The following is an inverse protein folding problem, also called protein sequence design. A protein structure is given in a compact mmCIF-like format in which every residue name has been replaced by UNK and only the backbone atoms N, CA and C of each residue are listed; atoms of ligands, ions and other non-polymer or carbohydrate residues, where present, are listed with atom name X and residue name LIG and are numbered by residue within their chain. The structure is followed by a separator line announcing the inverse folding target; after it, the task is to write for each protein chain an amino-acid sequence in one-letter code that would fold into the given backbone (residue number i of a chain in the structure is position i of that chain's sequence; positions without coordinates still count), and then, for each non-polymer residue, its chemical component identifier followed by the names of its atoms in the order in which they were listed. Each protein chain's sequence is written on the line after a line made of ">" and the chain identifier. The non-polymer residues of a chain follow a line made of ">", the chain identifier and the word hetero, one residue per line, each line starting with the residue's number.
data_IF_383649162828
#
_entry.id   IF_383649162828
#
_cell.length_a   1.000
_cell.length_b   1.000
_cell.length_c   1.000
_cell.angle_alpha   90.00
_cell.angle_beta   90.00
_cell.angle_gamma   90.00
#
_symmetry.space_group_name_H-M   'P 1'
#
loop_
_entity.id
_entity.type
_entity.pdbx_description
1 polymer ?
#
# COMPACT_ATOMS: atom_id res chain seq x y z
N UNK A 1 -57.68 68.21 12.51
CA UNK A 1 -56.57 67.70 13.06
C UNK A 1 -56.30 66.06 12.90
N UNK A 2 -55.71 66.03 11.95
CA UNK A 2 -55.84 63.92 11.79
C UNK A 2 -54.45 63.41 11.42
N UNK A 3 -53.42 62.72 12.48
CA UNK A 3 -52.48 62.71 12.60
C UNK A 3 -52.13 61.10 11.82
N UNK A 4 -51.41 61.22 10.57
CA UNK A 4 -50.50 60.08 9.96
C UNK A 4 -49.38 59.58 10.63
N UNK A 5 -49.89 58.07 10.92
CA UNK A 5 -48.81 57.10 11.52
C UNK A 5 -47.93 56.88 10.57
N UNK A 6 -47.10 57.02 10.13
CA UNK A 6 -46.43 56.55 8.73
C UNK A 6 -45.91 55.30 9.36
N UNK A 7 -45.94 53.94 8.50
CA UNK A 7 -45.56 52.60 9.08
C UNK A 7 -43.96 52.73 8.10
N UNK A 8 -43.25 52.58 9.14
CA UNK A 8 -41.59 52.09 8.18
C UNK A 8 -41.27 50.60 8.42
N UNK A 9 -41.31 50.13 7.63
CA UNK A 9 -40.68 48.91 6.75
C UNK A 9 -39.32 48.65 6.75
N UNK A 10 -38.88 47.92 7.96
CA UNK A 10 -37.52 47.74 7.67
C UNK A 10 -37.27 46.58 6.78
N UNK A 11 -36.53 47.05 5.89
CA UNK A 11 -36.27 46.22 4.91
C UNK A 11 -34.67 45.17 5.74
N UNK A 12 -34.83 43.99 6.51
CA UNK A 12 -33.44 43.15 6.43
C UNK A 12 -33.03 42.71 5.52
N UNK A 13 -31.74 43.46 4.63
CA UNK A 13 -31.02 42.71 3.83
C UNK A 13 -30.41 41.99 4.47
N UNK A 14 -30.56 40.45 4.45
CA UNK A 14 -29.76 39.51 4.82
C UNK A 14 -28.36 39.62 3.72
N UNK A 15 -27.44 39.83 4.22
CA UNK A 15 -26.33 39.64 3.59
C UNK A 15 -26.13 38.03 4.41
N UNK A 16 -25.91 37.04 2.75
CA UNK A 16 -25.24 36.01 2.74
C UNK A 16 -23.67 36.35 2.85
N UNK A 17 -23.35 35.93 3.41
CA UNK A 17 -21.50 35.42 4.01
C UNK A 17 -22.04 33.97 2.57
N UNK A 18 -21.23 34.94 1.03
CA UNK A 18 -21.00 34.00 0.57
C UNK A 18 -19.47 33.68 0.86
N UNK A 19 -19.11 32.21 1.19
CA UNK A 19 -17.58 31.76 1.59
C UNK A 19 -17.21 31.39 0.53
N UNK A 20 -16.21 32.25 0.14
CA UNK A 20 -14.82 31.98 -1.03
C UNK A 20 -14.68 30.98 -0.92
N UNK A 21 -15.19 30.01 -1.85
CA UNK A 21 -14.31 28.64 -1.42
C UNK A 21 -13.16 28.84 -2.41
N UNK A 22 -11.81 28.92 -2.39
CA UNK A 22 -10.62 28.71 -3.08
C UNK A 22 -10.47 27.77 -3.30
N UNK A 23 -10.38 27.02 -4.92
CA UNK A 23 -9.65 26.34 -5.50
C UNK A 23 -8.75 25.49 -4.78
N UNK A 24 -9.16 24.43 -4.12
CA UNK A 24 -7.89 23.51 -3.79
C UNK A 24 -7.18 22.81 -4.63
N UNK A 25 -5.64 22.82 -4.59
CA UNK A 25 -4.96 21.56 -5.63
C UNK A 25 -3.82 20.84 -4.88
N UNK A 26 -4.16 19.77 -5.01
CA UNK A 26 -3.00 18.53 -4.27
C UNK A 26 -2.45 18.15 -5.38
N UNK A 27 -0.71 18.07 -5.08
CA UNK A 27 -0.28 17.14 -5.66
C UNK A 27 -0.10 15.49 -5.39
N UNK A 28 -0.02 14.58 -5.85
CA UNK A 28 -0.24 13.06 -5.32
C UNK A 28 1.09 12.97 -5.71
N UNK A 29 1.79 12.32 -4.90
CA UNK A 29 3.14 11.25 -5.03
C UNK A 29 2.96 9.65 -5.27
N UNK A 30 2.64 9.20 -6.47
CA UNK A 30 2.91 8.07 -6.72
C UNK A 30 4.52 7.37 -7.30
N UNK A 31 4.89 6.11 -7.89
CA UNK A 31 5.74 5.67 -8.86
C UNK A 31 5.57 4.92 -9.81
N UNK A 32 6.39 4.65 -10.29
CA UNK A 32 5.90 3.87 -12.13
C UNK A 32 5.23 4.27 -12.46
N UNK A 33 4.03 3.75 -13.19
CA UNK A 33 3.28 4.15 -13.83
C UNK A 33 1.56 3.89 -13.48
N UNK A 34 0.58 4.08 -14.02
CA UNK A 34 -0.69 3.48 -13.25
C UNK A 34 -0.88 2.34 -13.76
N UNK A 35 -1.41 1.92 -12.82
CA UNK A 35 -1.69 0.38 -13.20
C UNK A 35 -2.91 -0.04 -11.68
N UNK A 36 -3.04 -1.28 -11.74
CA UNK A 36 -4.03 -1.60 -10.77
C UNK A 36 -4.08 -1.58 -9.39
N UNK A 37 -2.61 -1.22 -9.13
CA UNK A 37 -1.85 -0.63 -7.56
C UNK A 37 -2.87 0.99 -7.17
N UNK A 38 -2.52 1.73 -8.28
CA UNK A 38 -2.98 3.20 -8.20
C UNK A 38 -4.24 3.50 -8.78
N UNK A 39 -5.55 3.01 -8.86
CA UNK A 39 -6.70 3.11 -9.15
C UNK A 39 -7.88 3.41 -8.03
N UNK A 40 -7.32 2.94 -6.97
CA UNK A 40 -7.93 3.60 -5.66
C UNK A 40 -7.61 5.48 -5.57
N UNK A 41 -6.13 5.69 -5.53
CA UNK A 41 -6.19 7.28 -5.95
C UNK A 41 -6.58 7.95 -7.24
N UNK A 42 -6.36 7.03 -8.09
CA UNK A 42 -7.29 7.72 -9.72
C UNK A 42 -8.97 7.95 -9.57
N UNK A 43 -8.84 7.42 -8.92
CA UNK A 43 -10.84 6.69 -8.20
C UNK A 43 -11.02 8.15 -7.29
N UNK A 44 -10.66 8.27 -6.33
CA UNK A 44 -10.54 9.60 -5.04
C UNK A 44 -10.55 10.17 -5.63
N UNK A 45 -9.00 10.96 -6.84
CA UNK A 45 -8.74 12.12 -7.23
C UNK A 45 -10.39 12.49 -7.95
N UNK A 46 -10.90 11.64 -8.84
CA UNK A 46 -12.30 11.52 -9.48
C UNK A 46 -13.55 12.14 -8.45
N UNK A 47 -13.32 11.20 -7.41
CA UNK A 47 -14.76 11.31 -6.55
C UNK A 47 -14.94 12.85 -5.98
N UNK A 48 -13.64 12.81 -5.35
CA UNK A 48 -13.16 14.70 -4.69
C UNK A 48 -13.34 15.68 -5.70
N UNK A 49 -12.93 15.61 -6.82
CA UNK A 49 -13.40 16.67 -8.11
C UNK A 49 -15.14 16.75 -7.96
N UNK A 50 -15.34 15.62 -8.27
CA UNK A 50 -16.88 15.45 -8.67
C UNK A 50 -17.31 16.06 -7.53
N UNK A 51 -17.38 15.54 -6.51
CA UNK A 51 -18.38 16.04 -4.99
C UNK A 51 -17.80 17.63 -4.87
N UNK A 52 -16.78 18.06 -5.25
CA UNK A 52 -16.83 19.22 -4.99
C UNK A 52 -16.78 20.31 -6.42
N UNK A 53 -17.65 20.16 -7.41
CA UNK A 53 -17.75 20.61 -8.65
C UNK A 53 -16.24 21.11 -9.12
N UNK A 54 -14.94 20.35 -9.32
CA UNK A 54 -14.05 20.73 -9.51
C UNK A 54 -13.25 22.04 -8.90
N UNK A 55 -13.75 22.56 -7.21
CA UNK A 55 -13.04 23.24 -6.43
C UNK A 55 -11.87 22.47 -5.86
N UNK A 56 -12.31 21.11 -5.64
CA UNK A 56 -11.12 20.61 -5.13
C UNK A 56 -10.10 19.29 -6.28
N UNK A 57 -9.11 19.52 -6.52
CA UNK A 57 -8.59 18.79 -7.45
C UNK A 57 -7.33 18.08 -6.72
N UNK A 58 -7.11 16.83 -7.75
CA UNK A 58 -5.75 16.03 -7.12
C UNK A 58 -4.99 15.75 -8.57
N UNK A 59 -3.41 16.23 -8.76
CA UNK A 59 -2.72 15.44 -9.49
C UNK A 59 -1.78 14.49 -9.76
N UNK A 60 -2.16 13.92 -9.86
CA UNK A 60 -1.41 12.28 -9.65
C UNK A 60 -0.40 12.30 -10.30
N UNK A 61 1.20 12.11 -9.89
CA UNK A 61 2.41 12.19 -10.35
C UNK A 61 2.77 10.72 -10.20
N UNK A 62 3.35 9.80 -11.62
CA UNK A 62 4.01 9.05 -11.38
C UNK A 62 5.20 8.92 -11.65
N UNK A 63 6.59 9.14 -10.18
CA UNK A 63 7.83 9.41 -10.19
C UNK A 63 8.06 10.68 -10.14
N UNK A 64 7.53 11.93 -10.95
CA UNK A 64 7.91 13.00 -10.87
C UNK A 64 8.11 13.96 -9.53
N UNK A 65 7.93 13.56 -8.68
CA UNK A 65 7.93 14.60 -7.44
C UNK A 65 8.62 13.53 -6.97
N UNK A 66 8.44 12.87 -6.55
CA UNK A 66 10.19 11.84 -5.33
C UNK A 66 9.97 10.06 -6.09
N UNK A 67 11.06 9.39 -5.06
CA UNK A 67 11.62 8.36 -5.88
C UNK A 67 10.83 7.35 -4.42
N UNK A 68 10.54 6.08 -4.86
CA UNK A 68 10.23 5.10 -4.20
C UNK A 68 10.19 5.25 -2.42
N UNK A 69 11.87 5.78 -2.26
CA UNK A 69 12.54 6.07 -0.75
C UNK A 69 12.54 7.33 -0.27
N UNK A 70 11.76 8.03 -0.85
CA UNK A 70 11.33 9.60 -0.71
C UNK A 70 9.86 9.97 -0.36
N UNK A 71 9.12 9.44 -0.72
CA UNK A 71 7.55 9.53 -0.34
C UNK A 71 7.68 10.03 0.80
N UNK A 72 7.50 9.61 2.04
CA UNK A 72 7.24 9.65 3.31
C UNK A 72 7.95 11.21 3.71
N UNK A 73 9.53 11.57 3.30
CA UNK A 73 10.28 12.80 3.42
C UNK A 73 9.91 13.83 3.21
N UNK A 74 9.53 13.55 1.58
CA UNK A 74 8.00 14.71 0.75
C UNK A 74 6.91 15.10 1.63
N UNK A 75 6.31 14.65 2.12
CA UNK A 75 5.05 14.73 3.19
C UNK A 75 5.15 15.16 4.54
N UNK A 76 6.71 14.68 5.02
CA UNK A 76 6.98 15.22 5.87
C UNK A 76 7.42 16.63 5.91
N UNK A 77 7.92 17.45 5.03
CA UNK A 77 8.39 19.33 4.52
C UNK A 77 7.06 19.55 3.78
N UNK A 78 5.77 18.83 3.41
CA UNK A 78 5.04 19.27 2.32
C UNK A 78 5.15 19.94 1.34
N UNK A 79 6.45 18.81 0.52
CA UNK A 79 6.50 18.92 -1.02
C UNK A 79 5.37 18.59 -1.35
N UNK A 80 4.99 18.04 -1.22
CA UNK A 80 3.28 17.51 -2.05
C UNK A 80 2.43 17.21 -0.95
N UNK A 81 0.83 17.12 -1.01
CA UNK A 81 -0.03 16.90 0.07
C UNK A 81 -0.61 15.80 0.55
N UNK A 82 -0.37 14.53 -0.52
CA UNK A 82 -0.77 13.23 -0.58
C UNK A 82 0.38 12.28 -1.12
N UNK A 83 0.45 11.22 -0.59
CA UNK A 83 1.47 9.98 -1.25
C UNK A 83 0.89 8.64 -0.91
N UNK A 84 1.26 7.66 -1.69
CA UNK A 84 1.34 6.09 -1.53
C UNK A 84 2.97 6.35 -1.53
N UNK A 85 3.27 5.10 0.23
CA UNK A 85 4.81 4.90 -0.14
C UNK A 85 4.86 3.30 0.08
N UNK A 86 5.59 2.87 -0.02
CA UNK A 86 5.39 1.49 0.91
C UNK A 86 6.32 1.28 1.75
N UNK A 87 6.06 0.63 3.23
CA UNK A 87 6.49 0.69 4.63
C UNK A 87 7.93 -0.43 4.79
N UNK A 88 8.25 -1.14 4.08
CA UNK A 88 9.36 -1.57 3.52
C UNK A 88 10.37 -0.92 3.09
N UNK A 89 10.12 0.21 2.30
CA UNK A 89 11.15 1.45 2.15
C UNK A 89 10.99 2.50 2.93
N UNK A 90 10.68 2.36 4.17
CA UNK A 90 10.87 3.30 4.85
C UNK A 90 10.90 2.79 6.39
N UNK A 91 11.55 1.35 6.60
CA UNK A 91 11.57 0.81 7.77
C UNK A 91 12.05 1.48 9.12
N UNK A 92 12.90 2.88 9.31
CA UNK A 92 13.25 3.14 10.62
C UNK A 92 12.15 4.77 10.83
N UNK A 93 11.37 4.80 9.48
CA UNK A 93 10.41 5.78 10.03
C UNK A 93 8.97 5.45 10.46
N UNK A 94 8.56 3.65 10.07
CA UNK A 94 6.79 3.51 10.26
C UNK A 94 7.62 2.14 10.11
N UNK A 95 7.67 1.74 11.73
CA UNK A 95 7.98 0.03 12.20
C UNK A 95 6.95 -0.27 12.62
N UNK A 96 6.26 0.49 13.49
CA UNK A 96 4.90 -0.27 13.58
C UNK A 96 3.82 -1.06 12.75
N UNK A 97 4.01 -0.19 11.30
CA UNK A 97 3.38 -0.83 10.41
C UNK A 97 3.90 -2.10 9.76
N UNK A 98 5.36 -2.22 9.71
CA UNK A 98 5.85 -3.51 9.45
C UNK A 98 5.59 -4.87 10.48
N UNK A 99 4.37 -4.97 10.97
CA UNK A 99 3.65 -6.10 11.52
C UNK A 99 2.61 -6.34 10.50
N UNK A 100 2.62 -5.78 9.78
CA UNK A 100 1.56 -6.15 8.21
C UNK A 100 2.74 -6.81 6.93
N UNK A 101 3.74 -6.84 7.31
CA UNK A 101 4.78 -7.90 6.27
C UNK A 101 5.47 -8.73 6.79
N UNK A 102 5.23 -9.23 7.96
CA UNK A 102 5.35 -10.61 8.41
C UNK A 102 5.14 -11.50 7.43
N UNK A 103 6.05 -12.21 7.40
CA UNK A 103 5.76 -13.72 6.87
C UNK A 103 4.99 -14.99 7.52
N UNK A 104 3.75 -15.73 6.47
CA UNK A 104 2.94 -15.95 6.86
C UNK A 104 2.00 -15.77 8.18
N UNK A 105 1.59 -14.36 7.52
CA UNK A 105 0.48 -13.98 8.63
C UNK A 105 -0.49 -14.64 8.83
N UNK A 106 -1.09 -15.25 7.56
CA UNK A 106 -2.26 -15.82 7.58
C UNK A 106 -3.23 -15.21 6.59
N UNK A 107 -2.74 -14.07 6.23
CA UNK A 107 -3.77 -13.24 5.15
C UNK A 107 -3.58 -13.91 3.80
N UNK A 108 -5.30 -14.15 3.38
CA UNK A 108 -5.30 -15.16 2.41
C UNK A 108 -6.14 -14.41 1.03
N UNK A 109 -7.01 -12.80 1.56
CA UNK A 109 -7.54 -12.16 0.53
C UNK A 109 -7.44 -10.25 0.77
N UNK A 110 -8.03 -10.29 -0.36
CA UNK A 110 -7.69 -8.67 -0.27
C UNK A 110 -8.58 -8.30 0.85
N UNK A 111 -9.82 -8.72 0.99
CA UNK A 111 -10.92 -8.29 2.49
C UNK A 111 -10.01 -8.70 3.52
N UNK A 112 -9.39 -9.66 3.18
CA UNK A 112 -8.71 -9.53 4.70
C UNK A 112 -7.62 -8.21 4.85
N UNK A 113 -6.76 -8.08 3.97
CA UNK A 113 -5.44 -6.85 3.69
C UNK A 113 -6.45 -5.83 4.19
N UNK A 114 -6.96 -5.26 3.61
CA UNK A 114 -8.19 -4.54 4.07
C UNK A 114 -8.68 -4.43 5.43
N UNK A 115 -9.04 -5.20 6.18
CA UNK A 115 -9.21 -5.18 7.61
C UNK A 115 -7.75 -5.08 8.68
N UNK A 116 -7.10 -5.91 8.16
CA UNK A 116 -5.92 -6.09 9.31
C UNK A 116 -5.43 -4.67 8.84
N UNK A 117 -5.14 -4.57 7.53
CA UNK A 117 -4.25 -2.95 7.46
C UNK A 117 -4.87 -1.84 8.47
N UNK A 118 -6.96 -1.58 8.60
CA UNK A 118 -7.22 -0.73 8.91
C UNK A 118 -7.41 -1.18 10.16
N UNK A 119 -7.15 -1.91 10.88
CA UNK A 119 -6.84 -2.54 12.14
C UNK A 119 -5.50 -1.83 12.92
N UNK A 120 -4.58 -1.99 12.27
CA UNK A 120 -3.35 -1.86 12.34
C UNK A 120 -3.15 0.00 12.11
N UNK A 121 -3.64 0.29 10.76
CA UNK A 121 -3.39 2.15 11.12
C UNK A 121 -4.12 2.94 12.17
N UNK A 122 -5.08 2.31 12.79
CA UNK A 122 -5.92 2.61 13.88
C UNK A 122 -5.21 2.49 15.23
N UNK A 123 -4.43 1.68 14.75
CA UNK A 123 -3.57 1.36 16.39
C UNK A 123 -2.63 3.12 16.70
N UNK A 124 -2.75 3.33 18.24
CA UNK A 124 -2.25 4.72 18.69
C UNK A 124 -0.83 4.51 18.10
N UNK A 125 -0.48 3.61 18.29
CA UNK A 125 1.54 3.58 17.88
C UNK A 125 1.68 3.90 16.64
N UNK A 126 0.79 3.06 15.78
CA UNK A 126 0.78 3.75 14.18
C UNK A 126 0.84 5.20 13.94
N UNK A 127 -0.46 5.50 14.47
CA UNK A 127 -0.85 7.12 14.60
C UNK A 127 0.20 8.14 14.84
N UNK A 128 0.63 7.95 16.44
CA UNK A 128 1.95 8.33 16.19
C UNK A 128 3.06 8.52 16.24
N UNK A 129 3.40 7.40 15.39
CA UNK A 129 4.94 7.38 14.61
C UNK A 129 4.82 8.01 13.21
N UNK A 130 3.65 8.19 12.58
CA UNK A 130 2.84 8.65 11.12
C UNK A 130 3.11 10.16 11.81
N UNK A 131 2.58 10.82 12.58
CA UNK A 131 2.26 12.33 12.85
C UNK A 131 3.95 12.39 13.54
N UNK A 132 4.79 11.82 13.56
CA UNK A 132 6.12 12.64 13.78
C UNK A 132 6.75 12.57 12.48
N UNK A 133 6.03 12.02 11.43
CA UNK A 133 6.40 12.79 10.13
C UNK A 133 5.73 13.56 9.19
N UNK A 134 4.93 13.98 10.37
CA UNK A 134 3.81 15.35 9.96
C UNK A 134 2.50 14.12 8.78
N UNK A 135 2.47 12.98 8.46
CA UNK A 135 1.80 12.35 8.19
C UNK A 135 0.58 11.78 8.92
N UNK A 136 -1.04 11.42 7.95
CA UNK A 136 -2.04 10.86 8.86
C UNK A 136 -2.39 9.64 7.11
N UNK A 137 -2.51 8.48 7.75
CA UNK A 137 -2.73 7.89 6.77
C UNK A 137 -4.59 8.16 6.81
N UNK A 138 -4.48 7.82 5.33
CA UNK A 138 -6.04 8.02 4.60
C UNK A 138 -6.70 6.22 4.35
N UNK A 139 -5.52 5.43 3.55
CA UNK A 139 -6.11 4.29 2.48
C UNK A 139 -5.46 3.42 2.89
N UNK A 140 -5.62 2.40 2.69
CA UNK A 140 -4.80 1.09 2.57
C UNK A 140 -4.52 0.93 1.05
N UNK A 141 -3.85 0.03 0.34
CA UNK A 141 -3.47 -0.40 -1.11
C UNK A 141 -3.56 -1.96 -1.28
N UNK A 142 -4.41 -2.70 -0.36
CA UNK A 142 -4.21 -3.79 -0.45
C UNK A 142 -3.74 -4.92 -1.41
N UNK A 143 -2.88 -5.88 -1.20
CA UNK A 143 -2.00 -6.73 -2.57
C UNK A 143 -2.38 -8.25 -2.09
N UNK A 144 -2.50 -8.83 -3.31
CA UNK A 144 -2.53 -10.27 -2.85
C UNK A 144 -1.23 -11.20 -2.28
N UNK A 145 -0.85 -11.87 -1.73
CA UNK A 145 0.43 -12.70 -1.44
C UNK A 145 1.22 -12.83 -2.50
N UNK A 146 2.53 -12.30 -2.80
CA UNK A 146 3.48 -12.66 -3.33
C UNK A 146 4.20 -13.59 -3.95
N UNK A 147 4.11 -13.95 -4.89
CA UNK A 147 4.36 -14.90 -5.61
C UNK A 147 5.85 -14.89 -6.56
N UNK A 148 7.11 -15.85 -6.75
CA UNK A 148 8.08 -15.78 -7.34
C UNK A 148 8.03 -15.77 -9.08
N UNK A 149 8.21 -14.88 -9.79
CA UNK A 149 9.35 -15.22 -11.36
C UNK A 149 10.54 -15.44 -11.17
N UNK A 150 11.00 -16.47 -11.82
CA UNK A 150 12.33 -16.67 -12.24
C UNK A 150 12.48 -17.01 -13.95
N UNK A 151 14.20 -17.20 -13.70
CA UNK A 151 14.75 -17.54 -14.88
C UNK A 151 15.17 -18.53 -14.69
N UNK A 152 15.08 -19.21 -16.03
CA UNK A 152 15.63 -20.94 -16.44
C UNK A 152 14.90 -22.18 -15.48
N UNK A 153 15.39 -23.26 -15.01
CA UNK A 153 14.65 -23.96 -14.10
C UNK A 153 13.81 -23.36 -13.04
N UNK A 154 12.63 -23.87 -12.62
CA UNK A 154 11.69 -23.57 -11.62
C UNK A 154 12.50 -23.91 -10.38
N UNK A 155 12.34 -23.58 -9.17
CA UNK A 155 12.66 -23.34 -8.13
C UNK A 155 11.35 -24.05 -7.28
N UNK A 156 11.22 -25.57 -6.86
CA UNK A 156 9.91 -26.01 -6.10
C UNK A 156 10.55 -26.29 -4.95
N UNK A 157 11.90 -27.02 -4.64
CA UNK A 157 12.04 -27.45 -3.61
C UNK A 157 12.98 -26.20 -2.02
N UNK A 158 12.89 -26.58 -1.06
CA UNK A 158 13.63 -25.68 0.07
C UNK A 158 15.15 -25.63 -0.50
N UNK A 159 15.84 -26.95 -0.77
CA UNK A 159 17.09 -27.08 -1.05
C UNK A 159 17.29 -26.03 -2.26
N UNK A 160 16.35 -25.64 -3.20
CA UNK A 160 16.90 -24.71 -4.76
C UNK A 160 16.77 -23.94 -3.96
N UNK A 161 16.27 -23.47 -3.02
CA UNK A 161 16.15 -21.75 -2.39
C UNK A 161 17.34 -21.30 -1.78
N UNK A 162 18.25 -22.48 -1.36
CA UNK A 162 19.58 -22.15 -1.02
C UNK A 162 20.48 -21.81 -2.02
N UNK A 163 21.02 -20.55 -1.94
CA UNK A 163 21.94 -19.53 -2.62
C UNK A 163 21.13 -18.85 -3.56
N UNK A 164 19.86 -18.58 -3.73
CA UNK A 164 19.25 -18.14 -4.33
C UNK A 164 18.59 -16.62 -4.34
N UNK A 165 19.00 -16.13 -5.53
CA UNK A 165 19.17 -14.30 -5.57
C UNK A 165 18.35 -14.18 -5.79
N UNK A 166 17.03 -13.55 -4.82
CA UNK A 166 15.73 -13.29 -4.55
C UNK A 166 15.73 -11.73 -4.54
N UNK A 167 14.53 -10.91 -5.43
CA UNK A 167 14.47 -9.68 -5.23
C UNK A 167 13.16 -9.75 -3.89
N UNK A 168 13.45 -9.26 -2.86
CA UNK A 168 12.39 -9.47 -2.05
C UNK A 168 12.62 -8.51 -0.77
N UNK A 169 11.79 -7.64 -0.21
CA UNK A 169 12.04 -6.45 0.57
C UNK A 169 11.14 -6.99 2.41
N UNK A 170 11.53 -6.57 3.48
CA UNK A 170 11.27 -6.38 4.20
C UNK A 170 11.06 -7.74 4.76
N UNK A 171 9.72 -8.10 5.29
CA UNK A 171 9.52 -9.69 5.97
C UNK A 171 9.64 -10.53 5.09
N UNK A 172 9.37 -10.39 3.64
CA UNK A 172 10.14 -11.54 2.58
C UNK A 172 11.37 -11.46 2.64
N UNK A 173 12.07 -10.41 2.61
CA UNK A 173 13.48 -10.65 2.63
C UNK A 173 14.20 -11.69 3.77
N UNK A 174 13.25 -11.66 4.61
CA UNK A 174 13.38 -12.19 6.15
C UNK A 174 13.38 -13.62 5.87
N UNK A 175 12.37 -13.81 5.36
CA UNK A 175 11.66 -15.16 4.79
C UNK A 175 12.52 -15.66 4.30
N UNK A 176 12.94 -15.30 3.18
CA UNK A 176 14.07 -16.29 2.18
C UNK A 176 15.08 -16.71 2.31
N UNK A 177 15.70 -15.46 3.54
CA UNK A 177 17.01 -15.50 4.20
C UNK A 177 16.86 -16.75 5.05
N UNK A 178 15.68 -17.12 5.65
CA UNK A 178 15.80 -18.02 6.68
C UNK A 178 16.00 -19.74 6.26
N UNK A 179 15.70 -19.83 4.99
CA UNK A 179 16.01 -21.00 3.87
C UNK A 179 16.96 -20.93 3.11
N UNK A 180 18.02 -20.00 3.40
CA UNK A 180 19.44 -19.90 2.74
C UNK A 180 19.54 -18.96 1.49
N UNK A 181 18.24 -18.56 0.88
CA UNK A 181 18.14 -17.55 -0.05
C UNK A 181 18.94 -16.13 0.42
N UNK A 182 19.54 -15.61 -0.98
CA UNK A 182 20.44 -14.20 -0.88
C UNK A 182 18.99 -12.83 -1.15
N UNK A 183 18.45 -12.53 -0.36
CA UNK A 183 17.22 -11.16 -0.59
C UNK A 183 18.39 -9.85 -1.19
N UNK A 184 17.92 -9.63 -2.39
CA UNK A 184 18.45 -7.86 -2.87
C UNK A 184 17.10 -6.86 -2.26
N UNK A 185 17.12 -5.76 -1.47
CA UNK A 185 16.46 -4.97 -1.59
C UNK A 185 16.37 -4.03 -2.18
N UNK A 186 16.17 -4.11 -4.13
CA UNK A 186 15.87 -3.20 -4.76
C UNK A 186 14.55 -3.11 -4.61
N UNK A 187 14.37 -1.42 -5.42
CA UNK A 187 13.03 -0.76 -5.04
C UNK A 187 12.06 -1.59 -6.52
N UNK A 188 10.67 -1.25 -6.71
CA UNK A 188 10.08 -2.03 -7.83
C UNK A 188 10.62 -1.35 -9.09
N UNK A 189 11.08 -0.55 -8.80
CA UNK A 189 11.34 0.40 -10.48
C UNK A 189 12.71 0.09 -10.98
N UNK A 190 13.37 -0.75 -10.18
CA UNK A 190 14.59 -1.42 -10.62
C UNK A 190 14.72 -2.56 -10.53
N UNK A 191 13.74 -3.11 -10.55
CA UNK A 191 13.63 -4.94 -10.11
C UNK A 191 13.83 -5.76 -11.60
N UNK A 192 13.42 -5.40 -13.11
CA UNK A 192 13.97 -4.93 -13.83
C UNK A 192 14.97 -5.44 -14.51
N UNK A 193 15.62 -4.46 -14.34
CA UNK A 193 17.04 -3.95 -14.70
C UNK A 193 18.01 -5.43 -13.83
N UNK A 194 17.63 -5.17 -12.41
CA UNK A 194 18.53 -6.21 -11.41
C UNK A 194 18.19 -7.80 -11.52
N UNK A 195 17.13 -7.77 -12.58
CA UNK A 195 17.05 -9.23 -13.39
C UNK A 195 17.54 -9.27 -14.37
N UNK A 196 17.65 -8.23 -15.21
CA UNK A 196 18.10 -8.36 -16.49
C UNK A 196 19.99 -8.16 -16.48
N UNK A 197 20.24 -7.70 -15.74
CA UNK A 197 22.05 -7.93 -15.10
C UNK A 197 22.10 -9.03 -14.44
N UNK A 198 21.43 -10.13 -14.22
CA UNK A 198 21.72 -11.28 -13.09
C UNK A 198 21.71 -10.61 -11.85
N UNK A 199 21.86 -9.79 -11.04
CA UNK A 199 21.71 -9.13 -9.50
C UNK A 199 20.84 -10.54 -8.85
N UNK A 200 19.70 -10.33 -9.64
CA UNK A 200 18.68 -11.33 -9.22
C UNK A 200 18.56 -12.16 -9.84
N UNK A 201 18.24 -14.01 -9.30
CA UNK A 201 17.48 -14.82 -10.22
C UNK A 201 15.98 -14.64 -10.31
N UNK A 202 15.20 -14.41 -9.27
CA UNK A 202 13.81 -14.45 -9.50
C UNK A 202 13.52 -12.89 -8.89
N UNK A 203 12.10 -12.77 -8.41
CA UNK A 203 11.37 -11.56 -7.92
C UNK A 203 10.43 -11.82 -7.32
N UNK A 204 10.15 -11.47 -6.52
CA UNK A 204 8.71 -11.37 -5.39
C UNK A 204 7.97 -10.29 -5.59
N UNK A 205 7.05 -10.06 -6.16
CA UNK A 205 6.02 -9.56 -6.52
C UNK A 205 4.36 -9.68 -6.12
N UNK A 206 3.71 -9.16 -5.90
CA UNK A 206 1.97 -9.60 -6.70
C UNK A 206 2.12 -9.32 -8.19
N UNK A 207 1.13 -9.58 -8.29
CA UNK A 207 0.74 -10.07 -10.08
C UNK A 207 1.19 -8.34 -11.11
N UNK A 208 0.07 -7.44 -10.59
CA UNK A 208 0.27 -6.19 -11.35
C UNK A 208 1.59 -5.65 -11.37
N UNK A 209 2.84 -5.66 -10.28
CA UNK A 209 3.61 -5.00 -10.63
C UNK A 209 4.51 -6.06 -11.59
N UNK A 210 4.43 -7.50 -11.54
CA UNK A 210 5.05 -8.43 -12.63
C UNK A 210 4.78 -7.77 -14.06
N UNK A 211 3.65 -7.16 -14.01
CA UNK A 211 3.30 -6.50 -15.80
C UNK A 211 3.64 -5.31 -15.86
N UNK A 212 3.71 -4.29 -14.97
CA UNK A 212 3.94 -3.14 -14.88
C UNK A 212 5.78 -2.57 -14.38
N UNK A 213 6.43 -3.68 -13.97
CA UNK A 213 7.78 -3.26 -14.42
C UNK A 213 8.44 -4.58 -14.93
N UNK A 214 7.48 -5.43 -15.51
CA UNK A 214 7.94 -5.99 -17.18
C UNK A 214 8.44 -7.35 -16.29
N UNK A 215 8.94 -7.70 -15.47
CA UNK A 215 9.48 -8.62 -14.87
C UNK A 215 8.93 -10.10 -15.61
N UNK A 216 7.80 -10.14 -15.73
CA UNK A 216 6.86 -11.11 -16.14
C UNK A 216 7.77 -11.43 -17.99
N UNK A 217 8.06 -10.56 -18.76
CA UNK A 217 8.93 -10.74 -19.79
C UNK A 217 10.11 -11.20 -20.23
N UNK A 218 10.64 -11.27 -18.64
CA UNK A 218 11.61 -11.85 -18.86
C UNK A 218 11.89 -13.41 -17.84
N UNK A 219 10.26 -13.55 -17.35
CA UNK A 219 10.18 -15.03 -16.41
C UNK A 219 9.92 -16.25 -17.61
N UNK A 220 10.41 -17.40 -17.27
CA UNK A 220 10.56 -18.60 -17.65
C UNK A 220 9.05 -19.35 -16.62
N UNK A 221 9.61 -18.68 -15.53
CA UNK A 221 8.38 -19.81 -14.49
C UNK A 221 7.75 -18.64 -13.60
N UNK A 222 6.39 -19.01 -13.33
CA UNK A 222 5.88 -17.95 -12.01
C UNK A 222 5.14 -19.12 -10.75
N UNK A 223 5.74 -19.20 -9.87
CA UNK A 223 5.03 -19.71 -8.70
C UNK A 223 3.40 -19.55 -8.23
N UNK A 224 2.60 -20.45 -8.09
CA UNK A 224 1.45 -19.90 -8.30
C UNK A 224 0.64 -19.80 -6.37
N UNK A 225 1.40 -20.91 -5.33
CA UNK A 225 0.75 -21.02 -4.30
C UNK A 225 2.07 -20.82 -2.98
N UNK A 226 2.93 -20.11 -3.77
CA UNK A 226 4.25 -19.90 -2.13
C UNK A 226 3.70 -19.42 -1.10
N UNK A 227 2.90 -17.80 -1.52
CA UNK A 227 2.11 -17.26 -1.18
C UNK A 227 3.25 -16.60 0.69
N UNK A 228 4.27 -16.41 0.45
CA UNK A 228 5.00 -15.87 1.52
C UNK A 228 4.65 -14.90 2.57
N UNK A 229 3.88 -14.25 1.78
CA UNK A 229 3.33 -12.66 2.34
C UNK A 229 3.21 -11.75 1.20
N UNK A 230 2.88 -10.68 1.96
CA UNK A 230 2.87 -8.82 1.02
C UNK A 230 4.01 -8.19 1.58
N UNK A 231 3.78 -6.88 0.92
CA UNK A 231 4.08 -5.84 1.34
C UNK A 231 3.07 -5.01 1.74
N UNK A 232 3.73 -3.65 2.53
CA UNK A 232 2.16 -2.94 2.99
C UNK A 232 2.21 -1.82 2.58
N UNK A 233 1.36 -1.11 1.68
CA UNK A 233 1.58 0.48 1.17
C UNK A 233 0.29 1.15 1.49
N UNK A 234 0.64 2.30 2.51
CA UNK A 234 -0.52 3.07 2.48
C UNK A 234 -0.57 4.13 2.07
N UNK A 235 -1.69 4.73 1.70
CA UNK A 235 -1.84 6.21 1.54
C UNK A 235 -1.99 7.19 2.80
N UNK A 236 -1.23 7.78 2.15
CA UNK A 236 -0.52 8.74 3.31
C UNK A 236 -1.52 10.66 2.58
N UNK A 237 -1.36 11.71 4.06
CA UNK A 237 -1.78 12.84 3.50
C UNK A 237 -0.74 13.63 4.18
N UNK A 238 0.04 14.62 4.10
CA UNK A 238 0.26 16.04 4.63
C UNK A 238 -0.61 15.95 5.79
N UNK A 239 -0.43 15.89 7.05
CA UNK A 239 -1.34 16.60 8.55
C UNK A 239 -1.99 18.09 8.18
N UNK A 240 -0.76 19.37 8.42
CA UNK A 240 -1.03 20.50 7.89
C UNK A 240 -2.05 20.99 6.27
N UNK A 241 -1.78 20.36 5.46
CA UNK A 241 -2.63 20.20 3.98
C UNK A 241 -3.96 19.77 4.38
N UNK A 242 -3.91 18.69 5.33
CA UNK A 242 -5.70 17.94 5.67
C UNK A 242 -5.92 18.89 6.50
N UNK A 243 -5.07 19.50 7.45
CA UNK A 243 -6.24 20.42 8.65
C UNK A 243 -6.32 21.70 8.15
N UNK A 244 -6.05 22.35 6.82
CA UNK A 244 -5.99 23.33 5.84
C UNK A 244 -7.58 22.98 5.25
N UNK A 245 -7.88 21.92 4.94
CA UNK A 245 -9.13 22.13 3.95
C UNK A 245 -9.83 22.67 4.98
N UNK A 246 -11.04 22.85 3.81
CA UNK A 246 -12.49 23.26 4.52
C UNK A 246 -13.18 22.09 4.90
N UNK A 247 -14.23 22.55 5.56
CA UNK A 247 -15.27 21.55 5.77
C UNK A 247 -15.75 20.26 4.98
N UNK A 248 -16.22 21.24 4.05
CA UNK A 248 -16.71 20.51 2.47
C UNK A 248 -15.49 19.89 1.85
N UNK A 249 -14.28 20.15 1.95
CA UNK A 249 -13.34 19.81 0.71
C UNK A 249 -12.95 18.38 2.00
N UNK A 250 -12.91 18.23 2.96
CA UNK A 250 -11.96 17.54 4.15
C UNK A 250 -13.51 16.03 3.96
N UNK A 251 -14.97 16.45 4.13
CA UNK A 251 -16.16 16.27 4.18
C UNK A 251 -16.29 15.02 2.47
N UNK A 252 -15.71 15.78 1.25
CA UNK A 252 -15.55 15.35 0.15
C UNK A 252 -14.27 14.43 -0.01
N UNK A 253 -13.60 14.70 0.68
CA UNK A 253 -12.03 13.44 0.89
C UNK A 253 -12.56 12.40 1.39
N UNK A 254 -13.23 12.69 2.70
CA UNK A 254 -13.31 11.49 3.45
C UNK A 254 -14.14 10.35 2.94
N UNK A 255 -15.44 11.01 2.59
CA UNK A 255 -16.90 10.31 2.26
C UNK A 255 -16.24 9.75 0.90
N UNK A 256 -15.31 9.67 0.34
CA UNK A 256 -14.81 9.38 -1.09
C UNK A 256 -14.17 8.01 -0.85
N UNK A 257 -13.13 7.71 0.22
CA UNK A 257 -12.21 6.27 0.62
C UNK A 257 -12.85 5.07 0.60
N UNK A 258 -13.85 5.05 1.04
CA UNK A 258 -14.84 3.78 0.61
C UNK A 258 -14.70 3.30 -0.76
N UNK A 259 -15.65 4.29 -1.59
CA UNK A 259 -15.47 4.04 -2.98
C UNK A 259 -14.17 3.72 -3.42
N UNK A 260 -13.44 5.20 -3.39
CA UNK A 260 -12.24 4.81 -4.08
C UNK A 260 -11.31 2.96 -3.91
N UNK A 261 -11.64 2.72 -2.61
CA UNK A 261 -11.09 1.31 -2.06
C UNK A 261 -11.96 0.04 -2.66
N UNK A 262 -13.25 0.59 -3.12
CA UNK A 262 -14.38 -0.37 -3.67
C UNK A 262 -13.74 -0.69 -5.14
N UNK A 263 -13.54 0.58 -5.36
CA UNK A 263 -13.17 0.68 -7.23
C UNK A 263 -11.56 -0.22 -7.55
N UNK A 264 -10.75 0.05 -6.51
CA UNK A 264 -9.44 -1.02 -6.56
C UNK A 264 -9.57 -2.31 -6.19
N UNK A 265 -10.40 -2.80 -5.46
CA UNK A 265 -10.43 -4.37 -5.07
C UNK A 265 -11.65 -5.08 -6.28
N UNK A 266 -12.58 -4.08 -6.78
CA UNK A 266 -12.98 -4.87 -8.65
C UNK A 266 -11.72 -5.02 -9.42
N UNK A 267 -11.17 -3.53 -9.53
CA UNK A 267 -10.23 -3.57 -10.59
C UNK A 267 -8.65 -5.11 -10.49
N UNK A 268 -8.35 -5.07 -9.50
CA UNK A 268 -7.20 -5.74 -8.61
C UNK A 268 -7.94 -7.28 -8.95
N UNK A 269 -9.36 -7.65 -8.73
CA UNK A 269 -9.95 -8.51 -9.16
C UNK A 269 -9.81 -9.56 -10.38
N UNK A 270 -10.13 -8.22 -11.15
CA UNK A 270 -10.54 -8.13 -12.37
C UNK A 270 -9.25 -8.67 -13.13
N UNK A 271 -7.61 -7.73 -12.76
CA UNK A 271 -6.92 -8.77 -12.96
C UNK A 271 -6.37 -9.69 -12.56
N UNK A 272 -6.48 -10.17 -11.71
CA UNK A 272 -6.23 -11.46 -10.74
C UNK A 272 -6.90 -12.43 -11.71
N UNK A 273 -8.13 -12.73 -12.10
CA UNK A 273 -9.06 -13.19 -12.86
C UNK A 273 -8.33 -13.63 -14.34
N UNK A 274 -7.51 -12.47 -15.10
CA UNK A 274 -7.30 -12.91 -16.32
C UNK A 274 -5.70 -13.36 -16.17
N UNK A 275 -5.22 -13.53 -14.48
CA UNK A 275 -3.39 -13.67 -14.72
C UNK A 275 -2.99 -15.15 -15.12
N UNK A 276 -3.92 -16.52 -15.11
CA UNK A 276 -3.88 -17.51 -16.24
C UNK A 276 -3.44 -17.28 -17.52
N UNK A 277 -4.51 -16.24 -18.16
CA UNK A 277 -4.31 -16.35 -19.51
C UNK A 277 -3.34 -15.52 -19.87
N UNK A 278 -2.50 -14.76 -18.94
CA UNK A 278 -1.43 -13.10 -19.20
C UNK A 278 -0.13 -14.53 -19.33
N UNK A 279 0.12 -15.16 -18.04
CA UNK A 279 1.09 -16.01 -17.83
C UNK A 279 1.07 -17.36 -19.66
N UNK A 280 -0.27 -17.72 -20.18
CA UNK A 280 0.10 -18.54 -21.12
C UNK A 280 -0.01 -17.38 -22.51
N UNK A 281 -0.14 -16.40 -22.66
CA UNK A 281 -0.03 -15.20 -23.17
C UNK A 281 1.77 -14.70 -23.34
N UNK A 282 2.13 -15.07 -22.29
CA UNK A 282 3.99 -14.94 -21.96
C UNK A 282 4.70 -15.94 -21.81
N UNK A 283 4.13 -17.10 -22.20
CA UNK A 283 4.69 -18.17 -22.16
C UNK A 283 5.65 -18.21 -21.10
N UNK A 284 4.91 -18.41 -19.53
CA UNK A 284 5.43 -18.65 -18.14
C UNK A 284 5.01 -19.70 -17.71
N UNK A 285 5.77 -20.87 -17.62
CA UNK A 285 5.41 -21.87 -16.88
C UNK A 285 5.12 -21.24 -15.28
N UNK A 286 3.45 -21.78 -15.41
CA UNK A 286 2.81 -21.61 -13.74
C UNK A 286 3.36 -23.12 -13.05
N UNK A 287 3.93 -22.57 -11.77
CA UNK A 287 4.43 -23.82 -11.00
C UNK A 287 4.06 -23.97 -9.67
N UNK A 288 3.18 -24.88 -9.50
CA UNK A 288 2.65 -25.23 -7.90
C UNK A 288 3.64 -26.05 -7.17
N UNK A 289 4.00 -25.39 -5.97
CA UNK A 289 4.79 -25.79 -5.10
C UNK A 289 4.06 -26.91 -4.42
N UNK A 290 4.35 -28.05 -3.88
CA UNK A 290 4.26 -29.29 -3.16
C UNK A 290 3.78 -28.26 -1.69
N UNK A 291 3.07 -29.03 -1.33
CA UNK A 291 1.97 -28.11 0.00
C UNK A 291 3.08 -28.37 1.36
N UNK A 292 4.09 -29.71 1.37
CA UNK A 292 4.96 -30.01 2.03
C UNK A 292 6.37 -28.93 1.85
N UNK A 293 6.75 -28.60 1.20
CA UNK A 293 7.76 -27.36 0.99
C UNK A 293 7.27 -26.15 1.32
N UNK A 294 5.64 -26.03 1.23
CA UNK A 294 5.57 -24.76 1.76
C UNK A 294 5.53 -25.00 3.35
N UNK A 295 4.80 -25.86 4.23
CA UNK A 295 4.79 -25.95 5.74
C UNK A 295 6.18 -26.09 5.98
N UNK A 296 7.05 -26.49 5.39
CA UNK A 296 8.73 -26.28 5.83
C UNK A 296 9.16 -25.04 5.69
N UNK A 297 9.05 -24.52 4.45
CA UNK A 297 9.16 -22.83 4.99
C UNK A 297 8.16 -22.19 5.54
N UNK A 298 7.42 -22.00 5.98
CA UNK A 298 6.53 -21.49 6.45
C UNK A 298 6.77 -21.44 8.38
N UNK A 299 7.47 -23.03 8.73
CA UNK A 299 8.12 -23.55 9.77
C UNK A 299 9.52 -22.68 9.91
N UNK A 300 10.44 -22.49 9.04
CA UNK A 300 11.57 -22.04 8.88
C UNK A 300 11.80 -20.38 9.22
N UNK A 301 10.83 -20.23 8.75
CA UNK A 301 10.77 -18.43 8.21
C UNK A 301 9.46 -17.64 9.26
N UNK A 302 8.12 -18.34 9.60
CA UNK A 302 7.74 -17.21 10.05
C UNK A 302 7.42 -17.21 11.69
N UNK A 303 7.55 -18.27 12.54
CA UNK A 303 8.22 -17.96 13.93
C UNK A 303 9.15 -17.05 14.19
N UNK A 304 10.53 -17.35 13.68
CA UNK A 304 11.85 -16.80 14.03
C UNK A 304 11.46 -15.59 13.50
N UNK A 305 10.84 -14.91 12.25
CA UNK A 305 11.10 -13.70 11.72
C UNK A 305 9.77 -13.04 12.93
N UNK A 306 9.00 -13.08 12.92
CA UNK A 306 7.95 -12.94 14.37
C UNK A 306 8.61 -12.51 15.34
N UNK A 307 9.19 -13.60 15.90
CA UNK A 307 9.88 -13.07 17.93
C UNK A 307 10.86 -12.41 17.26
N UNK A 308 12.16 -12.36 16.28
CA UNK A 308 12.73 -11.29 16.03
C UNK A 308 11.79 -10.08 15.79
N UNK A 309 11.04 -9.65 15.26
CA UNK A 309 10.82 -8.44 15.24
C UNK A 309 10.02 -8.40 16.17
N UNK A 310 9.28 -8.88 16.63
CA UNK A 310 8.51 -8.68 18.21
C UNK A 310 9.54 -7.80 19.35
N UNK A 311 10.84 -8.83 19.62
CA UNK A 311 11.92 -8.46 19.72
C UNK A 311 12.57 -7.40 20.03
N UNK A 312 13.08 -7.14 18.71
CA UNK A 312 13.91 -5.56 18.08
C UNK A 312 13.03 -4.47 18.57
N UNK A 313 11.19 -4.65 18.06
CA UNK A 313 9.78 -3.27 17.69
C UNK A 313 9.95 -3.60 19.31
N UNK A 314 9.90 -4.18 20.16
CA UNK A 314 9.61 -3.80 22.20
C UNK A 314 10.97 -3.59 21.95
N UNK A 315 12.40 -3.61 21.86
CA UNK A 315 13.67 -2.93 22.88
C UNK A 315 13.56 -1.55 22.13
N UNK A 316 12.83 -1.06 20.94
CA UNK A 316 12.70 0.27 20.69
C UNK A 316 11.15 1.22 21.40
N UNK A 317 10.30 0.35 22.39
CA UNK A 317 9.62 0.92 22.97
C UNK A 317 8.41 0.88 22.44
N UNK A 318 7.96 -0.28 20.89
CA UNK A 318 6.85 -0.28 20.50
C UNK A 318 5.65 -1.14 20.77
N UNK A 319 4.80 -1.10 20.83
CA UNK A 319 3.99 -2.63 21.64
C UNK A 319 3.98 -3.40 20.53
N UNK A 320 4.98 -4.35 20.15
CA UNK A 320 4.99 -5.24 19.12
C UNK A 320 3.72 -6.43 19.70
N UNK A 321 4.14 -6.70 20.47
CA UNK A 321 3.11 -8.24 20.88
C UNK A 321 1.57 -7.64 20.37
N UNK A 322 1.54 -6.73 21.01
CA UNK A 322 -0.33 -6.06 21.07
C UNK A 322 -0.63 -5.77 19.46
N UNK A 323 0.54 -5.21 19.05
CA UNK A 323 0.31 -5.21 17.19
C UNK A 323 0.10 -6.35 16.60
N UNK A 324 1.01 -7.34 16.90
CA UNK A 324 0.96 -8.93 16.08
C UNK A 324 -0.72 -9.53 16.61
N UNK A 325 -0.92 -9.46 17.74
CA UNK A 325 -2.49 -10.32 18.70
C UNK A 325 -3.62 -9.38 17.35
N UNK A 326 -3.10 -7.79 17.69
CA UNK A 326 -4.15 -6.98 16.91
C UNK A 326 -4.49 -7.93 15.27
N UNK A 327 -3.59 -8.16 14.38
CA UNK A 327 -3.73 -8.36 13.43
C UNK A 327 -3.98 -9.95 13.33
N UNK A 328 -3.72 -11.00 14.58
CA UNK A 328 -4.44 -12.40 14.32
C UNK A 328 -5.73 -12.27 15.09
N UNK A 329 -6.42 -11.29 15.69
CA UNK A 329 -7.27 -10.94 16.39
C UNK A 329 -8.44 -10.67 15.11
N UNK A 330 -8.15 -9.52 14.42
CA UNK A 330 -8.74 -9.07 12.84
C UNK A 330 -8.65 -10.41 11.92
N UNK A 331 -8.30 -11.20 11.90
CA UNK A 331 -7.84 -12.27 10.86
C UNK A 331 -8.82 -13.47 11.09
N UNK A 332 -9.07 -13.87 12.43
CA UNK A 332 -10.30 -14.46 13.65
C UNK A 332 -11.77 -14.02 12.92
N UNK A 333 -11.36 -12.61 12.77
CA UNK A 333 -13.15 -12.17 12.70
C UNK A 333 -13.17 -12.08 11.39
N UNK A 334 -12.30 -11.95 10.52
CA UNK A 334 -12.90 -11.54 9.46
C UNK A 334 -12.51 -13.20 8.30
N UNK A 335 -13.10 -14.09 9.08
CA UNK A 335 -13.08 -15.45 8.50
C UNK A 335 -14.68 -16.06 8.14
#
# INVERSE_FOLDING_TARGET
>A
MKHNLGKFVALALGLGLATESFAEEWNVSTWGKRRAFTEHIEKLAELVSAKTNGEFTMNVSYGGLSKNRENLDGISIGAFEMAQFCAGYHRDKNRAITVLELPFLGVETLDQEVAVSHAVYDHPAVKDEMAQWNAKIIMTSPMPQYNLVGTGEPRDTLAEFDGMRVRATGGLGAAFKAVGGVPTSVTATEAYQAMESGVVDTVAFAQHAHLSFGTINQADWWTANLNPGTVNCPVVVNIDAYEGLSAAHREALDSSIDEAIAHYLKNYGDLLEKWDSILVEKNVKKVMIDPSVIEEFKTAAAVPARDAWIADMSAQGLPAQDLYDLVQTTLAAAK
#
